data_IF_082360428869
#
_entry.id   IF_082360428869
#
_cell.length_a   1.000
_cell.length_b   1.000
_cell.length_c   1.000
_cell.angle_alpha   90.00
_cell.angle_beta   90.00
_cell.angle_gamma   90.00
#
_symmetry.space_group_name_H-M   'P 1'
#
loop_
_entity.id
_entity.type
_entity.pdbx_description
1 polymer ?
#
# COMPACT_ATOMS: atom_id res chain seq x y z
N UNK A 1 13.87 -6.83 17.17
CA UNK A 1 12.65 -6.50 16.66
C UNK A 1 11.83 -5.69 17.73
N UNK A 2 11.85 -4.42 17.59
CA UNK A 2 10.74 -3.56 18.12
C UNK A 2 9.39 -3.57 17.79
N UNK A 3 8.23 -3.89 18.70
CA UNK A 3 6.84 -4.04 18.33
C UNK A 3 6.45 -1.96 18.19
N UNK A 4 5.88 -2.09 16.62
CA UNK A 4 5.51 -0.63 16.49
C UNK A 4 4.18 -0.67 16.69
N UNK A 5 3.21 0.21 17.69
CA UNK A 5 1.81 0.75 17.26
C UNK A 5 1.59 1.82 16.01
N UNK A 6 0.83 1.72 15.50
CA UNK A 6 0.67 2.85 13.88
C UNK A 6 0.26 3.87 14.80
N UNK A 7 -0.56 3.72 15.79
CA UNK A 7 -0.98 5.16 16.87
C UNK A 7 0.20 5.73 17.71
N UNK A 8 1.32 5.59 17.62
CA UNK A 8 2.33 6.10 18.28
C UNK A 8 3.13 6.58 17.44
N UNK A 9 3.03 5.97 15.88
CA UNK A 9 3.86 6.97 14.98
C UNK A 9 4.08 8.35 14.77
N UNK A 10 4.94 9.18 15.18
CA UNK A 10 5.18 10.77 14.69
C UNK A 10 4.56 11.30 13.68
N UNK A 11 4.87 12.28 13.58
CA UNK A 11 4.91 13.10 12.08
C UNK A 11 5.96 13.21 11.40
N UNK A 12 7.19 13.69 12.39
CA UNK A 12 8.59 13.41 12.27
C UNK A 12 9.00 12.01 11.25
N UNK A 13 8.23 10.86 11.70
CA UNK A 13 8.61 9.46 11.31
C UNK A 13 7.83 8.85 10.20
N UNK A 14 7.48 10.07 9.44
CA UNK A 14 6.46 10.20 8.50
C UNK A 14 6.93 10.33 6.66
N UNK A 15 7.02 10.11 5.75
CA UNK A 15 6.11 8.58 5.51
C UNK A 15 6.77 7.70 5.49
N UNK A 16 5.99 6.31 5.71
CA UNK A 16 6.26 5.06 5.99
C UNK A 16 5.69 4.41 5.03
N UNK A 17 6.73 2.99 4.51
CA UNK A 17 5.89 2.50 3.56
C UNK A 17 5.71 1.28 4.65
N UNK A 18 4.51 0.52 3.98
CA UNK A 18 3.96 -0.65 5.30
C UNK A 18 3.74 -2.34 4.21
N UNK A 19 4.57 -2.99 4.63
CA UNK A 19 4.13 -4.38 3.80
C UNK A 19 3.23 -4.94 4.80
N UNK A 20 1.98 -5.58 4.24
CA UNK A 20 1.28 -6.20 4.36
C UNK A 20 0.81 -7.85 4.77
N UNK A 21 0.71 -8.34 5.27
CA UNK A 21 0.23 -9.95 5.24
C UNK A 21 -1.51 -10.23 5.74
N UNK A 22 -1.99 -9.97 5.02
CA UNK A 22 -2.78 -10.52 5.04
C UNK A 22 -3.49 -12.00 5.10
N UNK A 23 -3.92 -12.89 6.08
CA UNK A 23 -3.54 -14.66 6.56
C UNK A 23 -4.89 -14.89 5.88
N UNK A 24 -6.08 -14.97 5.34
CA UNK A 24 -7.67 -14.76 5.71
C UNK A 24 -7.58 -15.54 3.84
N UNK A 25 -6.61 -14.52 3.04
CA UNK A 25 -7.45 -14.48 1.52
C UNK A 25 -6.92 -15.36 0.53
N UNK A 26 -7.50 -16.28 -0.02
CA UNK A 26 -7.11 -16.78 -1.25
C UNK A 26 -6.16 -15.87 -2.35
N UNK A 27 -6.63 -14.91 -3.07
CA UNK A 27 -5.83 -13.64 -3.42
C UNK A 27 -4.46 -13.40 -2.80
N UNK A 28 -4.67 -13.25 -1.18
CA UNK A 28 -3.26 -13.57 -0.82
C UNK A 28 -2.21 -14.10 -0.83
N UNK A 29 -2.80 -15.95 -0.91
CA UNK A 29 -2.59 -16.59 -0.93
C UNK A 29 -0.92 -16.92 -2.61
N UNK A 30 -2.51 -16.65 -3.18
CA UNK A 30 -1.58 -16.82 -4.61
C UNK A 30 -0.49 -15.33 -5.28
N UNK A 31 -0.63 -14.58 -4.80
CA UNK A 31 0.02 -13.30 -4.72
C UNK A 31 1.64 -13.76 -3.49
N UNK A 32 1.67 -14.43 -2.50
CA UNK A 32 2.84 -14.57 -1.59
C UNK A 32 3.46 -16.07 -3.13
N UNK A 33 2.45 -16.99 -3.05
CA UNK A 33 2.80 -18.17 -4.25
C UNK A 33 3.86 -17.78 -5.56
N UNK A 34 3.21 -16.55 -5.84
CA UNK A 34 3.69 -15.66 -7.34
C UNK A 34 5.13 -15.16 -7.35
N UNK A 35 4.98 -14.81 -6.32
CA UNK A 35 5.98 -13.41 -6.00
C UNK A 35 7.77 -13.81 -4.68
N UNK A 36 7.08 -15.26 -4.55
CA UNK A 36 7.88 -15.93 -3.40
C UNK A 36 8.07 -15.67 -2.65
N UNK A 37 7.07 -14.44 -1.70
CA UNK A 37 7.04 -13.60 -0.39
C UNK A 37 6.25 -14.01 0.40
N UNK A 38 6.55 -13.00 1.52
CA UNK A 38 5.72 -13.09 2.48
C UNK A 38 4.42 -12.20 2.91
N UNK A 39 4.36 -11.29 1.61
CA UNK A 39 3.74 -10.06 1.69
C UNK A 39 2.66 -10.09 0.64
N UNK A 40 1.37 -9.50 0.56
CA UNK A 40 0.66 -9.56 -0.61
C UNK A 40 -0.22 -8.31 -0.46
N UNK A 41 0.11 -7.55 -0.08
CA UNK A 41 -0.49 -6.11 -0.03
C UNK A 41 0.70 -4.99 0.37
N UNK A 42 0.74 -3.63 -0.44
CA UNK A 42 1.53 -2.86 0.45
C UNK A 42 0.89 -1.79 0.59
N UNK A 43 1.02 -0.83 1.24
CA UNK A 43 0.59 0.58 1.85
C UNK A 43 1.28 1.73 1.86
N UNK A 44 0.61 2.92 2.21
CA UNK A 44 1.42 3.92 2.45
C UNK A 44 0.92 4.93 3.76
N UNK A 45 2.05 5.40 4.79
CA UNK A 45 1.17 6.29 5.70
C UNK A 45 2.18 7.48 5.45
N UNK A 46 1.34 8.50 4.74
CA UNK A 46 1.42 9.82 4.78
C UNK A 46 1.07 10.75 5.41
N UNK A 47 0.24 10.63 6.31
CA UNK A 47 -0.77 11.18 7.86
C UNK A 47 -0.38 10.35 8.65
N UNK A 48 -0.89 10.54 9.80
CA UNK A 48 -0.90 10.04 11.05
C UNK A 48 -2.01 9.18 11.49
N UNK A 49 -2.02 8.39 11.99
CA UNK A 49 -3.45 6.93 12.21
C UNK A 49 -4.75 7.06 10.85
N UNK A 50 -3.36 7.15 9.44
CA UNK A 50 -4.12 7.13 8.25
C UNK A 50 -3.17 6.29 7.73
N UNK A 51 -4.13 5.22 7.00
CA UNK A 51 -3.33 4.40 6.02
C UNK A 51 -3.81 4.84 4.69
N UNK A 52 -2.80 4.92 3.25
CA UNK A 52 -3.67 5.07 2.10
C UNK A 52 -3.30 3.42 1.61
N UNK A 53 -4.18 3.63 0.72
CA UNK A 53 -4.20 2.35 0.27
C UNK A 53 -4.63 1.80 -1.03
N UNK A 54 -4.48 1.21 -1.81
CA UNK A 54 -4.97 0.74 -3.46
C UNK A 54 -5.21 -0.47 -3.43
N UNK A 55 -6.64 -0.92 -3.30
CA UNK A 55 -7.36 -2.03 -2.72
C UNK A 55 -8.26 -2.26 -4.39
N UNK A 56 -9.03 -3.41 -4.22
CA UNK A 56 -10.04 -3.76 -5.17
C UNK A 56 -11.39 -1.89 -5.24
N UNK A 57 -11.63 -1.45 -4.07
CA UNK A 57 -12.72 -0.76 -4.32
C UNK A 57 -11.73 1.03 -5.07
N UNK A 58 -10.64 0.82 -4.46
CA UNK A 58 -9.23 1.96 -5.20
C UNK A 58 -8.84 2.50 -4.33
N UNK A 59 -7.74 3.48 -4.81
CA UNK A 59 -6.64 3.94 -3.75
C UNK A 59 -7.83 5.06 -3.01
N UNK A 60 -7.30 4.70 -1.62
CA UNK A 60 -7.97 5.93 -0.34
C UNK A 60 -7.53 5.94 0.91
N UNK A 61 -7.59 6.54 1.80
CA UNK A 61 -7.32 6.61 2.85
C UNK A 61 -8.67 5.76 4.01
N UNK A 62 -7.62 4.86 4.75
CA UNK A 62 -8.09 4.02 5.30
C UNK A 62 -7.81 3.91 6.99
N UNK A 63 -8.55 4.55 7.96
CA UNK A 63 -8.41 4.06 9.33
C UNK A 63 -7.12 3.15 9.02
N UNK A 64 -5.67 3.25 10.57
CA UNK A 64 -5.28 2.00 10.71
C UNK A 64 -5.42 1.26 11.80
N UNK A 65 -7.12 1.13 12.24
CA UNK A 65 -7.54 0.09 12.89
C UNK A 65 -7.79 -0.80 11.84
N UNK A 66 -8.28 -0.40 10.40
CA UNK A 66 -8.52 -1.61 9.35
C UNK A 66 -7.72 -2.89 8.86
N UNK A 67 -6.31 -2.49 9.49
CA UNK A 67 -5.28 -3.02 9.07
C UNK A 67 -4.69 -3.87 10.56
N UNK A 68 -4.77 -3.28 11.34
CA UNK A 68 -4.54 -3.81 13.22
C UNK A 68 -5.14 -5.09 13.34
N UNK A 69 -5.74 -5.41 12.61
CA UNK A 69 -6.99 -7.34 12.39
C UNK A 69 -5.71 -7.95 13.11
N UNK A 70 -6.42 -9.49 14.13
CA UNK A 70 -5.37 -10.17 14.35
C UNK A 70 -4.45 -10.92 13.74
N UNK A 71 -5.16 -11.09 11.99
CA UNK A 71 -4.92 -12.01 10.88
C UNK A 71 -3.93 -11.29 9.99
N UNK A 72 -3.87 -10.18 10.62
CA UNK A 72 -2.71 -8.99 9.88
C UNK A 72 -1.33 -8.91 10.43
N UNK A 73 -0.44 -8.92 9.67
CA UNK A 73 0.82 -8.17 9.95
C UNK A 73 1.38 -7.36 8.89
N UNK A 74 1.62 -6.64 9.93
CA UNK A 74 2.31 -5.42 9.35
C UNK A 74 3.79 -4.63 9.82
N UNK A 75 4.59 -4.96 8.68
CA UNK A 75 6.00 -4.40 8.29
C UNK A 75 6.27 -3.36 8.16
N UNK A 76 6.27 -1.76 8.93
CA UNK A 76 7.13 -0.57 8.65
C UNK A 76 8.27 -0.70 8.27
N UNK A 77 8.50 0.06 6.75
CA UNK A 77 9.83 0.91 6.69
C UNK A 77 9.96 2.09 6.34
N UNK A 78 10.78 3.12 7.13
CA UNK A 78 10.98 3.99 6.42
C UNK A 78 12.63 4.33 5.86
N UNK A 79 12.32 5.41 4.94
CA UNK A 79 13.85 5.82 4.50
C UNK A 79 14.64 6.60 5.25
N UNK A 80 15.97 6.05 6.00
CA UNK A 80 16.71 6.78 6.64
C UNK A 80 17.02 8.23 6.25
N UNK A 81 17.49 9.26 7.08
CA UNK A 81 17.65 10.17 6.72
C UNK A 81 16.95 11.13 5.75
N UNK A 82 15.31 10.93 5.82
CA UNK A 82 14.32 11.63 4.84
C UNK A 82 14.85 13.14 4.88
N UNK A 83 14.71 13.80 4.49
CA UNK A 83 14.87 15.26 4.38
C UNK A 83 13.39 16.09 3.97
N UNK A 84 13.43 17.30 4.70
CA UNK A 84 11.62 17.68 4.71
C UNK A 84 11.15 17.59 3.83
N UNK A 85 11.93 17.99 2.30
CA UNK A 85 12.11 18.19 1.21
C UNK A 85 11.18 16.92 0.39
N UNK A 86 11.81 16.10 0.64
CA UNK A 86 11.61 14.72 0.35
C UNK A 86 10.13 14.24 0.83
N UNK A 87 10.43 14.33 2.05
CA UNK A 87 8.90 14.27 3.03
C UNK A 87 7.79 14.79 2.12
N UNK A 88 7.67 16.02 2.24
CA UNK A 88 6.89 16.86 1.51
C UNK A 88 6.30 16.36 -0.09
N UNK A 89 7.60 16.30 -0.81
CA UNK A 89 7.28 15.92 -1.71
C UNK A 89 6.05 14.63 -2.35
N UNK A 90 6.72 13.63 -0.92
CA UNK A 90 6.03 11.88 -0.97
C UNK A 90 4.40 12.02 -0.73
N UNK A 91 4.64 13.56 0.50
CA UNK A 91 3.16 13.52 0.74
C UNK A 91 2.17 14.64 -0.16
N UNK A 92 2.91 15.39 -0.86
CA UNK A 92 1.87 16.32 -1.90
C UNK A 92 1.77 15.13 -3.17
N UNK A 93 2.50 14.27 -3.24
CA UNK A 93 2.39 13.19 -4.61
C UNK A 93 0.86 12.02 -3.91
N UNK A 94 1.35 11.65 -2.97
CA UNK A 94 0.11 10.74 -2.70
C UNK A 94 -1.11 11.93 -2.09
N UNK A 95 -1.17 12.87 -1.56
CA UNK A 95 -2.43 13.69 -2.04
C UNK A 95 -2.95 13.97 -2.97
N UNK A 96 -1.92 14.31 -4.24
CA UNK A 96 -2.50 14.32 -5.38
C UNK A 96 -3.32 13.17 -6.06
N UNK A 97 -2.79 11.93 -5.97
CA UNK A 97 -3.59 10.62 -5.84
C UNK A 97 -4.66 10.79 -5.28
N UNK A 98 -4.69 10.73 -4.27
CA UNK A 98 -5.74 10.78 -3.86
C UNK A 98 -6.91 11.94 -4.01
N UNK A 99 -6.95 12.97 -4.84
CA UNK A 99 -7.59 14.39 -5.41
C UNK A 99 -7.71 13.89 -6.61
N UNK A 100 -7.09 12.70 -7.28
CA UNK A 100 -7.32 12.45 -8.45
C UNK A 100 -8.68 12.02 -8.70
N UNK A 101 -9.54 12.46 -9.86
CA UNK A 101 -10.77 11.64 -10.22
C UNK A 101 -11.11 9.94 -9.89
N UNK A 102 -11.95 9.66 -9.23
CA UNK A 102 -12.53 7.97 -9.17
C UNK A 102 -11.89 6.89 -9.88
N UNK A 103 -12.08 7.91 -11.10
CA UNK A 103 -11.31 6.97 -12.65
C UNK A 103 -10.36 6.43 -12.55
N UNK A 104 -9.24 7.29 -12.53
CA UNK A 104 -7.93 7.55 -12.29
C UNK A 104 -7.13 6.35 -10.92
N UNK A 105 -8.36 6.35 -10.25
CA UNK A 105 -7.81 5.70 -8.44
C UNK A 105 -8.40 4.13 -8.61
N UNK A 106 -8.87 3.81 -9.49
CA UNK A 106 -9.48 2.59 -9.81
C UNK A 106 -7.94 1.06 -9.90
N UNK A 107 -8.51 0.13 -9.44
CA UNK A 107 -7.66 -0.76 -9.46
C UNK A 107 -7.44 -1.41 -10.63
N UNK A 108 -6.19 -1.91 -10.97
CA UNK A 108 -5.84 -2.27 -12.51
C UNK A 108 -6.21 -4.03 -12.10
N UNK A 109 -7.51 -4.34 -11.92
CA UNK A 109 -7.85 -5.64 -11.74
C UNK A 109 -7.16 -6.40 -12.96
N UNK A 110 -7.12 -6.16 -14.23
CA UNK A 110 -6.81 -6.96 -15.31
C UNK A 110 -5.47 -6.96 -15.30
N UNK A 111 -4.13 -5.89 -14.93
CA UNK A 111 -3.02 -6.26 -14.30
C UNK A 111 -2.57 -6.94 -13.68
N UNK A 112 -3.42 -7.21 -12.63
CA UNK A 112 -3.38 -7.92 -11.25
C UNK A 112 -3.59 -9.54 -11.77
N UNK A 113 -4.50 -9.81 -12.85
CA UNK A 113 -4.83 -11.28 -13.40
C UNK A 113 -3.86 -11.40 -13.99
N UNK A 114 -2.90 -10.42 -15.45
CA UNK A 114 -1.72 -11.05 -15.49
C UNK A 114 -0.93 -11.35 -15.01
N UNK A 115 -0.81 -10.68 -14.01
CA UNK A 115 0.53 -10.52 -13.30
C UNK A 115 0.24 -12.40 -12.55
N UNK A 116 -0.75 -12.93 -11.95
CA UNK A 116 -1.21 -14.33 -11.63
C UNK A 116 -0.80 -15.16 -12.88
N UNK A 117 -1.00 -14.85 -14.32
CA UNK A 117 -1.14 -16.24 -15.02
C UNK A 117 0.05 -15.60 -15.80
N UNK A 118 1.17 -14.43 -15.50
CA UNK A 118 2.71 -14.09 -16.10
C UNK A 118 2.10 -13.30 -17.81
N UNK A 119 1.23 -12.68 -17.70
CA UNK A 119 0.55 -12.30 -18.82
C UNK A 119 0.68 -10.94 -18.82
N UNK A 120 1.84 -9.96 -19.29
CA UNK A 120 2.54 -9.17 -18.98
C UNK A 120 1.41 -7.78 -19.72
N UNK A 121 1.18 -8.07 -20.94
CA UNK A 121 0.05 -7.51 -21.55
C UNK A 121 -0.91 -7.28 -21.44
N UNK A 122 -1.73 -7.63 -20.06
CA UNK A 122 -3.15 -7.15 -19.66
C UNK A 122 -2.75 -5.98 -18.49
N UNK A 123 -1.57 -5.74 -18.45
CA UNK A 123 -1.25 -4.42 -17.38
C UNK A 123 -1.58 -3.35 -18.48
N UNK A 124 -2.19 -2.24 -17.68
CA UNK A 124 -2.84 -0.97 -18.31
C UNK A 124 -1.41 0.03 -17.66
N UNK A 125 -1.72 1.42 -18.59
CA UNK A 125 -0.71 2.09 -17.56
C UNK A 125 -1.83 3.50 -16.94
N UNK A 126 -2.92 3.06 -17.32
CA UNK A 126 -4.45 4.11 -17.05
C UNK A 126 -4.71 3.88 -15.16
N UNK A 127 -4.50 2.38 -15.09
CA UNK A 127 -4.43 1.93 -13.09
C UNK A 127 -3.74 1.25 -13.02
N UNK A 128 -3.35 0.93 -11.69
CA UNK A 128 -2.57 0.69 -10.81
C UNK A 128 -3.03 -0.37 -9.83
N UNK A 129 -2.36 -1.72 -9.67
CA UNK A 129 -2.56 -1.93 -8.04
C UNK A 129 -1.47 -1.32 -7.48
N UNK A 130 -1.19 -2.30 -6.02
CA UNK A 130 -0.89 -1.56 -5.09
C UNK A 130 1.05 -1.53 -5.30
N UNK A 131 1.73 -2.16 -5.57
CA UNK A 131 2.95 -2.20 -5.83
C UNK A 131 3.28 -1.17 -7.08
N UNK A 132 2.77 -0.65 -7.61
CA UNK A 132 2.84 0.20 -8.48
C UNK A 132 2.80 1.63 -8.65
N UNK A 133 2.32 1.77 -7.11
CA UNK A 133 1.95 2.95 -6.88
C UNK A 133 2.95 4.01 -6.14
#
# INVERSE_FOLDING_TARGET
MSLIYPSEIKDKELPLIILVDDRRGWIGFLIKRHSSGVYNHIMEMAYPLTFVSQDLVGFREVDVEHYTKPHMTLKFWRVKDMTAFESKTWTDRVQADLDAPWLNRRYDILGFIGQILRIRSLQNSHTKYCSER
#
